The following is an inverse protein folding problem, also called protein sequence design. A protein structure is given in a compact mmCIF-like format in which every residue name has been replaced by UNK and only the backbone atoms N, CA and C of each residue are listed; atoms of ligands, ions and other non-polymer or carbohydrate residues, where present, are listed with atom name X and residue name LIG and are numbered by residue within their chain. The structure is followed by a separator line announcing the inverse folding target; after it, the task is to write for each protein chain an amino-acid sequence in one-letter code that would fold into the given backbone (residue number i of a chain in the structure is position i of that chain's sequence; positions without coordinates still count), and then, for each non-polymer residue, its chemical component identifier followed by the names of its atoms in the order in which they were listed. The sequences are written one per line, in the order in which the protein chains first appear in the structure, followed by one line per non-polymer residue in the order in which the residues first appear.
data_IF_824315496686
#
_entry.id   IF_824315496686
#
_cell.length_a   1.000
_cell.length_b   1.000
_cell.length_c   1.000
_cell.angle_alpha   90.00
_cell.angle_beta   90.00
_cell.angle_gamma   90.00
#
_symmetry.space_group_name_H-M   'P 1'
#
loop_
_entity.id
_entity.type
_entity.pdbx_description
1 polymer ?
#
# COMPACT_ATOMS: atom_id res chain seq x y z
N UNK A 1 1.15 19.09 6.52
CA UNK A 1 0.28 18.04 7.19
C UNK A 1 1.40 17.10 7.76
N UNK A 2 2.17 17.18 9.11
CA UNK A 2 2.29 15.99 9.42
C UNK A 2 1.57 14.36 9.86
N UNK A 3 2.71 13.29 9.88
CA UNK A 3 1.78 12.32 10.01
C UNK A 3 0.84 11.99 11.08
N UNK A 4 1.56 11.88 12.08
CA UNK A 4 0.62 12.15 13.72
C UNK A 4 -0.76 12.70 13.68
N UNK A 5 -0.68 14.76 13.02
CA UNK A 5 -1.75 14.97 12.98
C UNK A 5 -2.79 14.56 12.10
N UNK A 6 -2.53 13.98 10.55
CA UNK A 6 -3.05 13.37 9.29
C UNK A 6 -3.98 11.79 10.26
N UNK A 7 -3.31 11.41 10.69
CA UNK A 7 -3.61 9.85 11.25
C UNK A 7 -4.63 10.46 12.74
N UNK A 8 -4.24 11.05 13.56
CA UNK A 8 -5.06 11.44 14.36
C UNK A 8 -6.68 12.19 14.46
N UNK A 9 -6.53 12.81 13.11
CA UNK A 9 -7.85 13.01 11.87
C UNK A 9 -8.70 12.13 11.33
N UNK A 10 -7.85 10.95 11.61
CA UNK A 10 -8.82 9.64 10.77
C UNK A 10 -8.64 8.18 11.13
N UNK A 11 -8.70 8.47 12.65
CA UNK A 11 -8.24 7.30 13.40
C UNK A 11 -9.12 5.75 13.59
N UNK A 12 -10.60 6.06 12.34
CA UNK A 12 -11.57 5.27 11.64
C UNK A 12 -10.95 4.75 10.82
N UNK A 13 -9.95 5.24 9.81
CA UNK A 13 -9.47 5.18 8.27
C UNK A 13 -8.60 3.76 8.64
N UNK A 14 -7.21 4.01 9.28
CA UNK A 14 -6.36 2.93 9.40
C UNK A 14 -5.91 2.48 10.94
N UNK A 15 -5.95 0.98 10.69
CA UNK A 15 -5.77 0.06 12.01
C UNK A 15 -4.38 0.03 12.17
N UNK A 16 -4.24 0.02 13.67
CA UNK A 16 -3.09 0.31 14.09
C UNK A 16 -1.84 -0.27 13.26
N UNK A 17 -1.80 -2.03 12.96
CA UNK A 17 -0.66 -2.41 12.07
C UNK A 17 -0.40 -1.17 10.67
N UNK A 18 -1.08 -0.56 10.14
CA UNK A 18 -0.81 0.20 8.96
C UNK A 18 -0.43 1.07 9.59
N UNK A 19 -0.62 2.16 10.92
CA UNK A 19 0.10 3.02 11.17
C UNK A 19 1.58 2.73 11.87
N UNK A 20 1.68 1.51 12.40
CA UNK A 20 3.26 1.09 12.39
C UNK A 20 3.79 0.88 11.36
N UNK A 21 3.32 0.58 10.11
CA UNK A 21 3.84 0.22 8.66
C UNK A 21 4.42 1.43 8.79
N UNK A 22 3.19 2.28 8.35
CA UNK A 22 3.37 3.86 7.57
C UNK A 22 4.36 4.84 8.10
N UNK A 23 4.47 5.16 9.78
CA UNK A 23 4.99 5.66 10.20
C UNK A 23 6.70 5.43 10.37
N UNK A 24 7.31 4.09 9.51
CA UNK A 24 8.62 3.99 9.24
C UNK A 24 8.67 4.56 7.92
N UNK A 25 7.95 5.51 6.86
CA UNK A 25 7.89 6.35 5.83
C UNK A 25 7.54 7.22 6.57
N UNK A 26 7.23 7.69 7.25
CA UNK A 26 6.31 9.31 7.46
C UNK A 26 7.02 10.54 7.36
N UNK A 27 8.47 10.25 6.90
CA UNK A 27 8.88 11.42 6.28
C UNK A 27 8.85 11.91 4.41
N UNK A 28 8.55 10.75 4.24
CA UNK A 28 8.24 11.01 2.55
C UNK A 28 6.67 10.21 1.42
N UNK A 29 6.39 9.69 2.94
CA UNK A 29 4.62 9.80 2.42
C UNK A 29 3.89 11.24 2.36
N UNK A 30 2.86 10.92 0.91
CA UNK A 30 2.28 12.07 0.26
C UNK A 30 1.02 12.00 1.10
N UNK A 31 0.14 13.33 1.76
CA UNK A 31 -0.93 12.91 2.49
C UNK A 31 -2.08 13.51 1.93
N UNK A 32 -3.09 13.04 0.65
CA UNK A 32 -4.18 13.36 -0.24
C UNK A 32 -5.08 13.12 0.17
N UNK A 33 -6.41 14.06 0.53
CA UNK A 33 -7.79 13.69 0.70
C UNK A 33 -7.27 12.31 2.06
N UNK A 34 -8.21 11.24 1.83
CA UNK A 34 -7.84 10.18 2.77
C UNK A 34 -6.82 8.99 2.23
N UNK A 35 -6.18 9.26 1.25
CA UNK A 35 -5.07 8.79 1.01
C UNK A 35 -3.48 8.67 1.64
N UNK A 36 -2.71 7.61 1.98
CA UNK A 36 -1.34 8.27 1.84
C UNK A 36 -0.59 7.64 0.85
N UNK A 37 0.23 8.30 -0.03
CA UNK A 37 0.50 7.51 -1.08
C UNK A 37 2.34 7.92 -0.63
N UNK A 38 2.63 6.17 -0.92
CA UNK A 38 4.08 6.26 -0.75
C UNK A 38 4.86 6.21 -2.28
N UNK A 39 5.64 7.24 -2.47
CA UNK A 39 6.38 7.45 -3.15
C UNK A 39 7.13 6.24 -3.91
N UNK A 40 6.91 6.15 -5.23
CA UNK A 40 7.66 4.72 -6.16
C UNK A 40 9.31 4.68 -5.59
N UNK A 41 9.91 5.45 -5.41
CA UNK A 41 11.56 5.21 -4.72
C UNK A 41 11.54 3.82 -3.96
N UNK A 42 10.58 4.60 -2.49
CA UNK A 42 10.35 3.87 -1.52
C UNK A 42 9.38 2.15 -1.07
N UNK A 43 8.92 2.23 -2.31
CA UNK A 43 7.41 1.12 -2.47
C UNK A 43 8.21 0.20 -2.49
N UNK A 44 9.20 -0.43 -3.28
CA UNK A 44 10.11 -1.80 -2.98
C UNK A 44 10.10 -2.31 -1.45
N UNK A 45 10.57 -0.96 -1.18
CA UNK A 45 10.83 -1.00 0.77
C UNK A 45 9.87 -1.35 1.46
N UNK A 46 8.86 -0.60 1.08
CA UNK A 46 7.39 -0.48 1.71
C UNK A 46 6.96 -2.10 1.67
N UNK A 47 6.91 -2.61 0.12
CA UNK A 47 6.21 -3.93 0.12
C UNK A 47 7.33 -5.25 1.14
N UNK A 48 8.46 -5.12 0.85
CA UNK A 48 9.26 -5.64 1.38
C UNK A 48 9.07 -5.80 3.33
N UNK A 49 8.84 -4.35 3.98
CA UNK A 49 8.44 -4.72 5.00
C UNK A 49 7.07 -5.60 5.93
N UNK A 50 6.18 -5.66 4.59
CA UNK A 50 4.82 -6.20 4.61
C UNK A 50 5.18 -7.99 4.92
N UNK A 51 6.43 -8.66 4.97
CA UNK A 51 7.07 -9.95 5.31
C UNK A 51 7.09 -10.06 6.86
N UNK A 52 7.51 -8.91 7.48
CA UNK A 52 7.45 -9.23 9.06
C UNK A 52 6.04 -8.46 9.42
N UNK A 53 5.37 -8.37 8.72
CA UNK A 53 3.70 -7.64 9.61
C UNK A 53 2.79 -8.57 9.63
N UNK A 54 1.43 -8.46 9.83
CA UNK A 54 0.23 -8.72 9.90
C UNK A 54 -0.32 -8.70 9.14
N UNK A 55 0.32 -7.44 7.48
CA UNK A 55 -0.57 -7.10 6.54
C UNK A 55 -0.33 -7.76 5.29
N UNK A 56 -1.11 -8.10 4.46
CA UNK A 56 -0.98 -8.27 2.84
C UNK A 56 -1.57 -7.06 1.60
N UNK A 57 -0.94 -6.79 0.75
CA UNK A 57 -1.33 -6.18 -0.15
C UNK A 57 -2.61 -6.81 -1.06
N UNK A 58 -3.72 -6.42 -0.66
CA UNK A 58 -4.79 -6.74 -1.62
C UNK A 58 -4.72 -5.84 -2.90
N UNK A 59 -4.02 -4.22 -3.17
CA UNK A 59 -4.34 -4.16 -4.29
C UNK A 59 -3.61 -3.15 -3.88
N UNK A 60 -3.02 -2.24 -5.22
CA UNK A 60 -1.53 -1.17 -5.68
C UNK A 60 -2.19 0.01 -6.69
N UNK A 61 -2.97 0.91 -6.36
CA UNK A 61 -3.28 2.09 -7.76
C UNK A 61 -1.98 3.09 -7.57
N UNK A 62 -1.29 3.59 -8.68
CA UNK A 62 -0.40 4.19 -9.05
C UNK A 62 -1.25 5.98 -10.15
N UNK A 63 0.03 6.73 -8.59
CA UNK A 63 -0.69 7.90 -9.41
C UNK A 63 0.76 8.81 -9.92
N UNK A 64 0.35 9.70 -11.03
CA UNK A 64 0.91 10.24 -11.21
C UNK A 64 1.45 11.69 -10.70
N UNK A 65 1.95 12.70 -9.80
CA UNK A 65 1.71 14.05 -9.80
C UNK A 65 1.91 14.92 -10.55
N UNK A 66 1.21 15.67 -10.81
CA UNK A 66 1.68 16.97 -11.89
C UNK A 66 0.74 18.45 -11.46
N UNK A 67 1.36 19.45 -12.08
CA UNK A 67 0.44 20.51 -11.79
C UNK A 67 -0.92 20.75 -11.40
N UNK A 68 -2.11 20.37 -12.13
CA UNK A 68 -3.27 19.73 -12.51
C UNK A 68 -3.90 18.94 -11.02
N UNK A 69 -2.82 17.98 -10.05
CA UNK A 69 -3.01 17.08 -9.47
C UNK A 69 -2.57 15.94 -9.88
N UNK A 70 -3.42 14.97 -9.03
CA UNK A 70 -2.88 13.67 -8.88
C UNK A 70 -3.31 13.20 -10.33
N UNK A 71 -3.07 12.01 -10.76
CA UNK A 71 -3.75 11.45 -12.06
C UNK A 71 -3.59 9.87 -11.96
N UNK A 72 -4.81 8.65 -11.96
CA UNK A 72 -4.33 7.47 -11.64
C UNK A 72 -3.83 7.31 -12.61
N UNK A 73 -2.76 6.11 -13.03
CA UNK A 73 -2.51 5.69 -14.13
C UNK A 73 -2.18 3.82 -14.50
N UNK A 74 -2.07 3.55 -13.20
CA UNK A 74 -1.93 1.58 -13.54
C UNK A 74 -2.76 1.67 -12.07
N UNK A 75 -2.93 0.33 -12.27
CA UNK A 75 -3.68 -0.41 -10.70
C UNK A 75 -3.85 -1.76 -10.67
N UNK A 76 -3.14 -2.71 -9.99
CA UNK A 76 -2.80 -4.18 -9.88
C UNK A 76 -4.17 -4.59 -8.30
N UNK A 77 -4.49 -5.62 -8.45
CA UNK A 77 -5.57 -6.25 -7.57
C UNK A 77 -5.08 -7.85 -7.87
N UNK A 78 -5.03 -8.37 -6.23
CA UNK A 78 -4.35 -9.38 -5.68
C UNK A 78 -6.02 -9.97 -4.65
N UNK A 79 -6.74 -9.26 -4.55
CA UNK A 79 -7.65 -9.87 -3.84
C UNK A 79 -8.54 -11.38 -3.86
N UNK A 80 -8.45 -11.26 -5.41
CA UNK A 80 -9.04 -12.67 -5.88
C UNK A 80 -7.87 -13.68 -5.96
N UNK A 81 -6.54 -13.62 -5.37
CA UNK A 81 -5.41 -14.45 -5.65
C UNK A 81 -6.07 -15.44 -4.97
N UNK A 82 -5.78 -16.74 -5.99
CA UNK A 82 -5.93 -18.10 -4.84
C UNK A 82 -5.00 -18.52 -3.99
N UNK A 83 -4.91 -18.94 -2.64
CA UNK A 83 -3.67 -19.10 -1.82
C UNK A 83 -4.14 -20.12 -0.86
N UNK A 84 -3.57 -21.48 -0.47
CA UNK A 84 -3.78 -22.17 0.50
C UNK A 84 -3.83 -21.72 1.76
N UNK A 85 -2.91 -20.72 2.24
CA UNK A 85 -2.92 -20.28 3.36
C UNK A 85 -3.02 -18.60 3.73
N UNK A 86 -3.03 -17.95 4.62
CA UNK A 86 -2.87 -16.80 4.74
C UNK A 86 -1.52 -15.65 4.46
N UNK A 87 -0.79 -17.03 5.26
CA UNK A 87 1.02 -16.65 4.67
C UNK A 87 1.42 -17.04 2.93
N UNK A 88 0.74 -18.11 2.31
CA UNK A 88 0.91 -18.02 1.18
C UNK A 88 0.43 -16.84 0.18
N UNK A 89 -0.99 -16.63 0.97
CA UNK A 89 -0.98 -15.10 -0.05
C UNK A 89 -0.26 -13.86 0.53
N UNK A 90 -0.39 -13.95 1.82
CA UNK A 90 1.15 -12.93 1.68
C UNK A 90 2.13 -12.56 1.03
N UNK A 91 3.28 -13.79 1.05
CA UNK A 91 4.02 -13.84 0.50
C UNK A 91 3.46 -13.97 -0.97
N UNK A 92 2.47 -14.19 -1.68
CA UNK A 92 2.21 -14.32 -3.13
C UNK A 92 2.11 -12.99 -3.59
N UNK A 93 0.86 -12.18 -2.52
CA UNK A 93 1.03 -10.38 -2.64
C UNK A 93 2.09 -9.93 -2.50
N UNK A 94 3.03 -10.22 -2.01
CA UNK A 94 4.85 -9.39 -1.68
C UNK A 94 5.19 -9.36 -3.19
N UNK A 95 5.04 -11.23 -3.79
CA UNK A 95 5.70 -11.14 -4.82
C UNK A 95 5.70 -10.18 -6.07
N UNK A 96 3.90 -10.70 -6.21
CA UNK A 96 3.57 -10.14 -7.60
C UNK A 96 3.56 -8.41 -7.51
N UNK A 97 3.83 -8.09 -5.72
CA UNK A 97 3.77 -6.59 -6.05
C UNK A 97 5.23 -5.92 -6.04
N UNK A 98 5.59 -6.65 -6.10
CA UNK A 98 7.43 -6.63 -6.25
C UNK A 98 7.75 -6.47 -7.74
N UNK A 99 6.75 -7.19 -8.53
CA UNK A 99 7.16 -7.87 -9.72
C UNK A 99 6.31 -6.50 -10.59
N UNK A 100 5.20 -6.07 -10.16
CA UNK A 100 4.78 -4.65 -10.70
C UNK A 100 4.97 -3.98 -10.75
N UNK A 101 5.53 -3.46 -9.33
CA UNK A 101 6.85 -2.47 -9.20
C UNK A 101 8.54 -2.08 -10.11
N UNK A 102 8.45 -3.26 -10.97
CA UNK A 102 9.36 -3.31 -11.83
C UNK A 102 9.04 -2.80 -13.22
N UNK A 103 7.91 -3.00 -13.47
CA UNK A 103 7.51 -2.24 -14.43
C UNK A 103 7.00 -1.01 -14.47
N UNK A 104 6.77 -0.11 -13.32
CA UNK A 104 6.53 0.72 -13.61
C UNK A 104 7.97 2.06 -13.88
N UNK A 105 7.61 3.15 -14.09
CA UNK A 105 8.65 4.00 -14.46
C UNK A 105 8.79 5.20 -13.35
N UNK A 106 10.35 4.29 -12.83
CA UNK A 106 10.89 5.47 -11.36
C UNK A 106 11.26 6.70 -11.30
N UNK A 107 9.86 7.62 -11.56
CA UNK A 107 10.26 9.32 -11.84
C UNK A 107 9.98 9.28 -10.27
N UNK A 108 10.20 10.50 -9.84
CA UNK A 108 10.06 11.56 -8.51
C UNK A 108 8.36 11.77 -8.28
N UNK A 109 7.85 11.83 -9.88
CA UNK A 109 6.21 12.27 -9.61
C UNK A 109 5.53 10.72 -9.60
N UNK A 110 5.82 10.00 -8.92
CA UNK A 110 4.85 8.65 -9.31
C UNK A 110 4.79 7.96 -7.98
N UNK A 111 3.68 7.92 -7.66
CA UNK A 111 3.17 7.55 -5.69
C UNK A 111 1.94 6.43 -6.49
N UNK A 112 2.14 5.79 -5.39
CA UNK A 112 1.24 4.79 -4.91
C UNK A 112 0.44 4.61 -3.22
N UNK A 113 -0.56 4.33 -3.86
CA UNK A 113 -1.70 3.74 -2.39
C UNK A 113 -1.76 2.60 -2.46
N UNK A 114 -1.72 2.03 -1.50
CA UNK A 114 -1.51 0.56 -1.15
C UNK A 114 -2.53 0.09 -0.40
N UNK A 115 -3.64 -0.55 -1.25
CA UNK A 115 -4.46 -1.74 0.03
C UNK A 115 -4.27 -2.73 0.20
N UNK A 116 -3.82 -2.49 1.74
CA UNK A 116 -3.71 -3.52 2.79
C UNK A 116 -4.60 -4.11 3.78
N UNK A 117 -4.84 -5.60 3.94
CA UNK A 117 -5.66 -6.35 4.29
C UNK A 117 -5.01 -7.31 5.63
N UNK A 118 -5.52 -7.41 6.45
CA UNK A 118 -5.35 -8.43 7.61
C UNK A 118 -6.22 -9.94 7.37
N UNK A 119 -5.72 -10.65 8.08
CA UNK A 119 -5.87 -12.29 7.40
C UNK A 119 -7.89 -12.37 7.87
N UNK A 120 -8.37 -11.82 8.94
CA UNK A 120 -9.17 -12.14 9.44
C UNK A 120 -10.33 -11.55 8.03
N UNK A 121 -10.08 -10.04 7.20
CA UNK A 121 -10.57 -9.47 5.92
C UNK A 121 -10.35 -10.95 4.75
N UNK A 122 -9.78 -11.37 4.92
CA UNK A 122 -9.34 -11.96 3.39
C UNK A 122 -10.17 -13.42 3.68
N UNK A 123 -10.21 -14.04 5.25
CA UNK A 123 -11.30 -15.15 5.52
C UNK A 123 -12.57 -14.63 5.41
N UNK A 124 -12.95 -13.43 5.35
CA UNK A 124 -14.41 -12.67 4.75
C UNK A 124 -14.69 -13.22 3.59
N UNK A 125 -12.96 -12.70 2.76
CA UNK A 125 -13.76 -12.77 1.46
C UNK A 125 -13.77 -13.72 0.17
N UNK A 126 -13.80 -15.04 1.27
CA UNK A 126 -13.59 -16.33 0.87
C UNK A 126 -14.65 -16.98 1.64
N UNK A 127 -15.98 -15.86 1.81
CA UNK A 127 -17.15 -16.45 2.04
C UNK A 127 -18.10 -16.38 1.20
#
# INVERSE_FOLDING_TARGET
MKFTDFIKSREDLFSNLEVALYKEFERSVLFRGNMILVPIENAENFVKRLRDSLLAVAGIEVFKDSDAGLTPVDISDYSESEASSWKDFQLESIRLSLEFLKIQNNSEKVFLEFTLIRESEWRDSEG
#
